data_IF_187140571220
#
_entry.id   IF_187140571220
#
_cell.length_a   1.000
_cell.length_b   1.000
_cell.length_c   1.000
_cell.angle_alpha   90.00
_cell.angle_beta   90.00
_cell.angle_gamma   90.00
#
_symmetry.space_group_name_H-M   'P 1'
#
loop_
_entity.id
_entity.type
_entity.pdbx_description
1 polymer ?
#
# COMPACT_ATOMS: atom_id res chain seq x y z
N UNK A 1 -19.21 4.68 5.57
CA UNK A 1 -19.26 3.60 4.46
C UNK A 1 -18.25 4.47 3.07
N UNK A 2 -19.41 5.14 2.69
CA UNK A 2 -18.45 5.32 1.23
C UNK A 2 -17.37 6.40 1.19
N UNK A 3 -18.13 7.51 2.31
CA UNK A 3 -16.76 8.53 2.75
C UNK A 3 -15.57 7.56 2.59
N UNK A 4 -15.79 6.50 3.45
CA UNK A 4 -14.01 5.94 3.59
C UNK A 4 -13.49 5.21 2.46
N UNK A 5 -14.58 4.84 1.45
CA UNK A 5 -14.37 4.16 0.56
C UNK A 5 -13.44 4.74 -0.52
N UNK A 6 -13.98 6.40 -0.24
CA UNK A 6 -13.64 7.25 -1.70
C UNK A 6 -12.10 7.87 -1.08
N UNK A 7 -12.24 7.99 0.18
CA UNK A 7 -10.55 8.13 0.91
C UNK A 7 -9.50 7.03 0.28
N UNK A 8 -10.10 5.91 0.54
CA UNK A 8 -9.06 5.14 0.28
C UNK A 8 -8.64 5.08 -1.04
N UNK A 9 -9.45 4.80 -1.92
CA UNK A 9 -9.39 5.60 -3.55
C UNK A 9 -8.35 6.70 -3.64
N UNK A 10 -8.76 7.76 -3.28
CA UNK A 10 -7.98 9.06 -3.13
C UNK A 10 -6.42 8.52 -2.91
N UNK A 11 -6.29 7.59 -1.60
CA UNK A 11 -4.91 7.44 -1.06
C UNK A 11 -4.40 6.53 -2.27
N UNK A 12 -5.13 5.53 -3.18
CA UNK A 12 -4.48 4.48 -3.60
C UNK A 12 -3.99 5.02 -5.12
N UNK A 13 -4.68 6.68 -5.33
CA UNK A 13 -4.55 7.50 -6.76
C UNK A 13 -3.35 8.07 -6.34
N UNK A 14 -3.28 8.95 -5.03
CA UNK A 14 -1.94 9.41 -4.59
C UNK A 14 -0.31 8.54 -4.73
N UNK A 15 -0.85 7.73 -4.12
CA UNK A 15 0.08 6.42 -3.97
C UNK A 15 0.81 6.23 -5.70
N UNK A 16 -0.52 5.59 -6.24
CA UNK A 16 -0.08 5.53 -8.35
C UNK A 16 0.66 6.64 -8.51
N UNK A 17 0.55 7.91 -8.49
CA UNK A 17 1.35 9.11 -9.08
C UNK A 17 2.39 9.05 -8.33
N UNK A 18 2.92 8.95 -7.42
CA UNK A 18 4.42 8.53 -6.39
C UNK A 18 5.15 7.59 -7.17
N UNK A 19 4.19 6.29 -6.89
CA UNK A 19 5.34 5.30 -8.22
C UNK A 19 5.59 5.19 -9.48
N UNK A 20 4.60 5.83 -10.51
CA UNK A 20 5.23 6.76 -11.46
C UNK A 20 6.04 7.93 -11.60
N UNK A 21 6.20 8.72 -10.53
CA UNK A 21 7.14 9.92 -10.60
C UNK A 21 8.60 9.11 -10.12
N UNK A 22 8.65 8.51 -8.92
CA UNK A 22 9.96 7.62 -7.93
C UNK A 22 10.33 6.29 -9.12
N UNK A 23 9.83 5.64 -9.78
CA UNK A 23 10.22 4.59 -10.76
C UNK A 23 10.38 3.21 -9.79
N UNK A 24 10.29 3.06 -8.57
CA UNK A 24 10.65 2.04 -7.69
C UNK A 24 10.70 0.90 -8.05
N UNK A 25 11.95 0.36 -8.13
CA UNK A 25 12.61 -1.18 -8.29
C UNK A 25 11.35 -2.61 -8.00
N UNK A 26 10.95 -1.98 -6.24
CA UNK A 26 10.37 -2.12 -5.18
C UNK A 26 9.74 -1.91 -4.17
N UNK A 27 8.69 -2.20 -3.46
CA UNK A 27 8.06 -1.58 -2.10
C UNK A 27 8.07 -2.64 -1.42
N UNK A 28 8.35 -2.30 -0.34
CA UNK A 28 8.17 -2.95 1.20
C UNK A 28 7.34 -2.09 1.96
N UNK A 29 6.89 -3.02 2.38
CA UNK A 29 5.37 -2.73 3.47
C UNK A 29 5.70 -3.48 4.51
N UNK A 30 5.57 -2.76 6.05
CA UNK A 30 5.94 -3.40 7.28
C UNK A 30 4.62 -3.01 8.18
N UNK A 31 3.48 -3.68 7.47
CA UNK A 31 2.40 -4.11 8.02
C UNK A 31 1.06 -2.52 7.99
N UNK A 32 -0.24 -2.87 8.82
CA UNK A 32 -0.62 -1.89 9.21
C UNK A 32 -1.76 -1.49 8.32
N UNK A 33 -3.13 -1.42 8.72
CA UNK A 33 -3.86 -0.96 7.50
C UNK A 33 -3.69 0.74 6.65
N UNK A 34 -2.99 1.24 7.17
CA UNK A 34 -2.37 2.95 6.60
C UNK A 34 -1.40 1.94 5.33
N UNK A 35 -0.58 0.91 5.52
CA UNK A 35 -0.07 0.61 3.65
C UNK A 35 -0.76 0.01 3.02
N UNK A 36 -2.35 -0.01 3.02
CA UNK A 36 -2.80 -0.61 2.28
C UNK A 36 -2.80 0.10 1.07
N UNK A 37 -2.79 1.87 0.79
CA UNK A 37 -3.57 2.33 -0.43
C UNK A 37 -2.02 1.93 -1.12
N UNK A 38 -1.06 2.21 -0.93
CA UNK A 38 0.32 2.42 -1.24
C UNK A 38 0.37 1.00 -2.20
N UNK A 39 0.53 -0.45 -1.14
CA UNK A 39 0.59 -1.61 -1.14
C UNK A 39 -0.17 -2.00 -2.58
N UNK A 40 -1.80 -1.39 -2.73
CA UNK A 40 -2.62 -1.76 -3.70
C UNK A 40 -2.37 -0.69 -4.62
N UNK A 41 -1.72 0.28 -4.90
CA UNK A 41 -1.21 1.13 -6.26
C UNK A 41 -0.28 0.01 -6.53
N UNK A 42 1.02 -0.37 -5.79
CA UNK A 42 2.54 -0.85 -6.27
C UNK A 42 1.65 -2.31 -7.01
N UNK A 43 0.55 -3.52 -6.83
CA UNK A 43 0.36 -4.26 -7.24
C UNK A 43 -0.40 -4.04 -8.51
N UNK A 44 -1.51 -3.05 -8.74
CA UNK A 44 -2.16 -2.57 -10.09
C UNK A 44 -1.19 -1.96 -11.19
N UNK A 45 0.17 -1.45 -10.57
CA UNK A 45 1.18 -1.16 -11.24
C UNK A 45 2.20 -2.55 -11.14
N UNK A 46 2.24 -3.24 -11.16
CA UNK A 46 2.69 -4.79 -11.03
C UNK A 46 4.46 -4.64 -10.92
N UNK A 47 4.66 -3.78 -9.71
CA UNK A 47 5.52 -3.11 -9.27
C UNK A 47 5.80 -4.10 -7.78
N UNK A 48 7.55 -5.13 -7.66
CA UNK A 48 7.71 -6.12 -7.01
C UNK A 48 7.34 -5.36 -5.12
N UNK A 49 6.52 -6.01 -4.70
CA UNK A 49 5.77 -6.19 -3.18
C UNK A 49 6.65 -7.19 -2.35
N UNK A 50 7.07 -6.50 -1.42
CA UNK A 50 8.03 -7.24 -0.12
C UNK A 50 6.84 -6.33 1.34
N UNK A 51 6.46 -7.96 1.75
CA UNK A 51 5.92 -7.26 2.96
C UNK A 51 6.52 -8.29 4.44
N UNK A 52 6.95 -7.48 5.30
CA UNK A 52 7.38 -7.43 6.74
C UNK A 52 6.19 -7.79 7.95
N UNK A 53 6.36 -8.53 8.19
CA UNK A 53 5.29 -8.23 9.14
C UNK A 53 6.09 -8.67 10.40
N UNK A 54 5.85 -7.79 11.87
CA UNK A 54 6.74 -7.60 12.88
C UNK A 54 6.41 -8.47 13.86
N UNK A 55 4.86 -8.95 14.14
CA UNK A 55 4.25 -10.12 14.94
C UNK A 55 4.35 -11.09 14.70
N UNK A 56 5.24 -11.77 15.88
CA UNK A 56 5.37 -13.29 15.70
C UNK A 56 4.05 -14.24 15.60
N UNK A 57 2.40 -13.24 15.93
CA UNK A 57 1.06 -13.63 15.16
C UNK A 57 0.35 -12.76 14.63
N UNK A 58 0.01 -12.67 13.40
CA UNK A 58 -0.73 -12.03 12.33
C UNK A 58 -1.76 -11.32 13.10
N UNK A 59 -2.26 -10.28 13.30
CA UNK A 59 -3.50 -10.00 13.59
C UNK A 59 -3.39 -9.71 14.79
N UNK A 60 -2.64 -9.84 15.73
CA UNK A 60 -2.35 -9.81 17.33
C UNK A 60 -1.96 -8.71 17.54
N UNK A 61 -2.55 -7.12 18.57
CA UNK A 61 -1.65 -6.07 18.67
C UNK A 61 -2.27 -6.02 20.43
#
# INVERSE_FOLDING_TARGET
>A
LPATAMKINAGISRAKTLIRETRPSLIAGFGGYPAFPALAAARRMKVPIIIHEQNAVLGRV
#
